data_IF_178057676827
#
_entry.id   IF_178057676827
#
_cell.length_a   1.000
_cell.length_b   1.000
_cell.length_c   1.000
_cell.angle_alpha   90.00
_cell.angle_beta   90.00
_cell.angle_gamma   90.00
#
_symmetry.space_group_name_H-M   'P 1'
#
loop_
_entity.id
_entity.type
_entity.pdbx_description
1 polymer ?
#
# COMPACT_ATOMS: atom_id res chain seq x y z
N UNK A 1 -16.57 -12.35 -3.54
CA UNK A 1 -16.47 -12.38 -2.04
C UNK A 1 -14.94 -12.84 -2.07
N UNK A 2 -14.31 -12.61 -1.11
CA UNK A 2 -13.39 -13.46 -0.60
C UNK A 2 -12.89 -14.47 0.06
N UNK A 3 -12.54 -15.51 -0.06
CA UNK A 3 -12.37 -16.95 0.40
C UNK A 3 -11.41 -16.99 0.86
N UNK A 4 -11.30 -18.10 1.95
CA UNK A 4 -9.91 -18.92 2.09
C UNK A 4 -9.24 -19.25 0.62
N UNK A 5 -7.99 -18.99 1.00
CA UNK A 5 -6.67 -19.36 -0.16
C UNK A 5 -7.10 -20.65 -0.76
N UNK A 6 -7.68 -21.86 0.25
CA UNK A 6 -7.75 -23.16 -0.13
C UNK A 6 -9.34 -23.22 -0.83
N UNK A 7 -10.10 -22.33 -0.46
CA UNK A 7 -11.06 -22.27 -1.35
C UNK A 7 -11.17 -21.85 -3.11
N UNK A 8 -10.45 -20.32 -2.97
CA UNK A 8 -10.06 -19.65 -3.97
C UNK A 8 -9.29 -20.51 -4.98
N UNK A 9 -8.10 -21.70 -4.47
CA UNK A 9 -7.53 -22.59 -5.65
C UNK A 9 -8.51 -23.55 -6.08
N UNK A 10 -9.56 -24.04 -5.10
CA UNK A 10 -10.25 -24.76 -5.95
C UNK A 10 -11.14 -24.33 -6.70
N UNK A 11 -11.64 -23.06 -6.78
CA UNK A 11 -12.67 -22.48 -8.01
C UNK A 11 -12.32 -22.22 -8.67
N UNK A 12 -10.63 -21.84 -8.57
CA UNK A 12 -9.88 -21.18 -10.40
C UNK A 12 -9.14 -22.49 -10.35
N UNK A 13 -9.29 -23.14 -9.80
CA UNK A 13 -8.62 -24.90 -10.40
C UNK A 13 -9.66 -25.02 -11.66
N UNK A 14 -10.97 -25.02 -11.08
CA UNK A 14 -12.09 -25.51 -11.81
C UNK A 14 -13.16 -24.80 -12.68
N UNK A 15 -12.71 -23.09 -12.49
CA UNK A 15 -13.17 -22.09 -13.01
C UNK A 15 -13.14 -21.85 -14.98
N UNK A 16 -14.09 -21.14 -15.37
CA UNK A 16 -13.76 -20.90 -17.04
C UNK A 16 -14.47 -19.54 -16.85
N UNK A 17 -13.70 -18.77 -17.72
CA UNK A 17 -14.32 -17.47 -18.49
C UNK A 17 -15.39 -17.03 -17.97
N UNK A 18 -16.22 -17.77 -18.36
CA UNK A 18 -17.67 -17.52 -18.91
C UNK A 18 -18.29 -17.64 -17.17
N UNK A 19 -17.81 -17.87 -16.56
CA UNK A 19 -18.17 -17.98 -15.10
C UNK A 19 -18.25 -16.84 -14.42
N UNK A 20 -17.25 -15.56 -14.69
CA UNK A 20 -17.26 -14.28 -14.73
C UNK A 20 -17.88 -13.14 -15.99
N UNK A 21 -19.23 -13.10 -15.89
CA UNK A 21 -19.53 -12.37 -16.87
C UNK A 21 -19.75 -10.68 -16.81
N UNK A 22 -20.23 -9.98 -17.13
CA UNK A 22 -20.98 -9.02 -17.20
C UNK A 22 -21.82 -8.98 -16.01
N UNK A 23 -23.03 -10.10 -16.69
CA UNK A 23 -23.95 -10.41 -15.23
C UNK A 23 -23.80 -10.72 -13.87
N UNK A 24 -22.07 -11.35 -13.83
CA UNK A 24 -21.82 -11.48 -12.47
C UNK A 24 -21.35 -10.20 -11.43
N UNK A 25 -20.14 -9.37 -12.77
CA UNK A 25 -19.59 -8.07 -12.20
C UNK A 25 -20.68 -7.45 -12.03
N UNK A 26 -22.06 -7.14 -12.75
CA UNK A 26 -22.68 -6.06 -12.41
C UNK A 26 -23.73 -6.01 -11.57
N UNK A 27 -23.68 -7.11 -10.75
CA UNK A 27 -24.34 -7.33 -9.26
C UNK A 27 -23.61 -5.92 -8.57
N UNK A 28 -22.55 -6.12 -8.60
CA UNK A 28 -21.75 -4.87 -7.25
C UNK A 28 -22.13 -3.39 -8.00
N UNK A 29 -22.50 -3.40 -9.12
CA UNK A 29 -23.02 -1.82 -9.21
C UNK A 29 -24.26 -1.58 -8.68
N UNK A 30 -25.18 -2.92 -8.25
CA UNK A 30 -26.15 -2.39 -7.37
C UNK A 30 -26.39 -2.38 -5.64
N UNK A 31 -24.90 -1.98 -5.43
CA UNK A 31 -24.93 -1.88 -4.30
C UNK A 31 -24.19 -0.51 -3.43
N UNK A 32 -24.99 0.46 -2.71
CA UNK A 32 -24.66 1.85 -2.26
C UNK A 32 -23.00 1.52 -1.30
N UNK A 33 -23.11 0.33 -0.85
CA UNK A 33 -21.81 -0.05 0.39
C UNK A 33 -21.21 -1.25 0.09
N UNK A 34 -19.93 -0.99 0.33
CA UNK A 34 -19.23 -2.86 0.15
C UNK A 34 -18.62 -2.49 1.13
N UNK A 35 -18.84 -3.72 2.42
CA UNK A 35 -17.09 -3.94 3.27
C UNK A 35 -16.90 -5.22 2.85
N UNK A 36 -15.55 -4.89 2.44
CA UNK A 36 -14.65 -6.42 2.67
C UNK A 36 -14.11 -7.06 4.01
N UNK A 37 -14.53 -7.70 4.05
CA UNK A 37 -14.11 -8.79 5.10
C UNK A 37 -12.83 -9.45 5.17
N UNK A 38 -11.65 -9.56 5.65
CA UNK A 38 -10.36 -10.46 5.70
C UNK A 38 -10.34 -10.74 6.65
N UNK A 39 -11.21 -12.20 6.73
CA UNK A 39 -10.62 -12.97 8.38
C UNK A 39 -9.56 -13.83 7.98
N UNK A 40 -9.37 -14.46 6.83
CA UNK A 40 -8.46 -15.16 6.47
C UNK A 40 -7.72 -14.53 4.88
N UNK A 41 -6.31 -15.29 4.97
CA UNK A 41 -5.61 -14.94 3.79
C UNK A 41 -6.47 -15.73 2.14
N UNK A 42 -6.56 -14.69 1.19
CA UNK A 42 -7.45 -15.31 0.50
C UNK A 42 -6.60 -15.09 -0.91
N UNK A 43 -5.37 -14.63 -0.94
CA UNK A 43 -4.61 -14.85 -2.06
C UNK A 43 -3.91 -16.61 -2.52
N UNK A 44 -4.24 -16.21 -3.88
CA UNK A 44 -3.35 -17.77 -4.38
C UNK A 44 -2.30 -17.20 -5.41
N UNK A 45 -1.32 -18.62 -4.61
CA UNK A 45 0.19 -17.96 -5.25
C UNK A 45 0.54 -18.75 -6.61
N UNK A 46 1.30 -18.03 -6.96
CA UNK A 46 1.58 -17.99 -8.48
C UNK A 46 1.88 -19.79 -8.78
N UNK A 47 2.32 -20.61 -8.17
CA UNK A 47 2.87 -21.84 -8.60
C UNK A 47 1.60 -23.09 -8.13
N UNK A 48 0.14 -22.11 -7.45
CA UNK A 48 -0.84 -23.59 -6.66
C UNK A 48 -1.65 -23.61 -8.22
N UNK A 49 -1.51 -22.63 -9.15
CA UNK A 49 -2.26 -23.04 -10.52
C UNK A 49 -1.58 -23.12 -11.49
N UNK A 50 -2.33 -23.97 -12.37
CA UNK A 50 -1.57 -23.85 -14.04
C UNK A 50 -1.58 -22.18 -14.41
N UNK A 51 -0.86 -21.93 -15.16
CA UNK A 51 -0.83 -20.49 -15.87
C UNK A 51 -2.22 -19.54 -16.28
N UNK A 52 -2.73 -20.75 -17.15
CA UNK A 52 -3.93 -20.07 -17.25
C UNK A 52 -5.09 -20.12 -16.49
N UNK A 53 -5.18 -20.66 -15.40
CA UNK A 53 -5.82 -20.53 -14.41
C UNK A 53 -5.51 -19.55 -13.85
N UNK A 54 -4.15 -19.37 -13.01
CA UNK A 54 -3.44 -18.30 -12.54
C UNK A 54 -4.06 -16.56 -13.49
N UNK A 55 -3.59 -16.73 -14.51
CA UNK A 55 -4.37 -15.47 -15.41
C UNK A 55 -5.64 -15.24 -15.46
N UNK A 56 -6.22 -16.24 -15.40
CA UNK A 56 -7.63 -15.81 -14.97
C UNK A 56 -8.27 -15.51 -13.75
N UNK A 57 -7.45 -15.92 -12.56
CA UNK A 57 -8.17 -15.73 -11.57
C UNK A 57 -7.22 -14.12 -10.89
N UNK A 58 -6.22 -13.61 -11.43
CA UNK A 58 -5.56 -12.40 -11.50
C UNK A 58 -6.87 -11.27 -12.42
N UNK A 59 -6.97 -11.38 -13.79
CA UNK A 59 -8.37 -10.93 -14.16
C UNK A 59 -9.45 -10.36 -13.39
N UNK A 60 -10.05 -11.78 -12.65
CA UNK A 60 -11.06 -11.84 -11.77
C UNK A 60 -11.03 -11.29 -10.66
N UNK A 61 -9.59 -10.94 -9.92
CA UNK A 61 -9.82 -9.79 -8.82
C UNK A 61 -9.75 -8.88 -9.49
N UNK A 62 -8.76 -8.33 -10.42
CA UNK A 62 -8.82 -7.00 -11.18
C UNK A 62 -9.98 -6.24 -11.36
N UNK A 63 -10.42 -7.31 -12.35
CA UNK A 63 -12.38 -6.69 -12.57
C UNK A 63 -12.92 -6.17 -11.21
N UNK A 64 -12.94 -7.36 -10.39
CA UNK A 64 -13.70 -7.36 -9.20
C UNK A 64 -13.50 -5.88 -8.49
N UNK A 65 -12.37 -6.01 -8.17
CA UNK A 65 -12.06 -4.34 -7.25
C UNK A 65 -12.22 -3.06 -8.39
N UNK A 66 -12.12 -3.23 -9.50
CA UNK A 66 -12.75 -2.38 -10.26
C UNK A 66 -13.89 -2.07 -10.28
N UNK A 67 -14.89 -2.92 -9.90
CA UNK A 67 -16.01 -2.86 -9.43
C UNK A 67 -16.03 -2.48 -8.26
N UNK A 68 -15.96 -2.85 -7.22
CA UNK A 68 -15.57 -2.17 -5.86
C UNK A 68 -15.55 -1.09 -5.16
N UNK A 69 -14.13 -0.56 -6.13
CA UNK A 69 -14.15 1.14 -5.87
C UNK A 69 -14.97 2.07 -6.39
N UNK A 70 -15.91 1.27 -7.45
CA UNK A 70 -17.14 2.38 -8.21
C UNK A 70 -17.82 2.30 -7.00
N UNK A 71 -17.69 1.78 -5.76
CA UNK A 71 -19.39 1.87 -4.93
C UNK A 71 -18.92 3.48 -4.34
N UNK A 72 -20.19 3.94 -3.77
CA UNK A 72 -20.50 5.01 -3.51
C UNK A 72 -19.32 4.88 -2.10
N UNK A 73 -19.34 3.90 -1.14
CA UNK A 73 -18.46 3.80 -0.13
C UNK A 73 -17.85 2.06 0.03
N UNK A 74 -16.79 2.30 -0.06
CA UNK A 74 -16.08 1.04 0.15
C UNK A 74 -15.16 0.84 1.21
N UNK A 75 -14.65 -0.06 2.08
CA UNK A 75 -14.02 0.10 2.95
C UNK A 75 -13.79 -1.30 3.13
N UNK A 76 -12.44 -2.07 3.52
CA UNK A 76 -11.76 -3.21 3.83
C UNK A 76 -11.27 -3.10 5.07
N UNK A 77 -11.16 -4.46 5.78
CA UNK A 77 -11.38 -4.76 7.10
C UNK A 77 -10.67 -5.90 7.48
N UNK A 78 -9.28 -6.00 7.91
CA UNK A 78 -8.84 -7.28 8.33
C UNK A 78 -8.81 -7.72 9.72
N UNK A 79 -9.39 -8.37 9.98
CA UNK A 79 -9.34 -9.12 11.21
C UNK A 79 -8.24 -9.64 11.72
N UNK A 80 -8.22 -9.47 12.95
CA UNK A 80 -6.97 -10.12 13.66
C UNK A 80 -6.88 -11.44 14.26
N UNK A 81 -6.70 -12.47 13.02
CA UNK A 81 -7.40 -13.58 13.20
C UNK A 81 -5.55 -14.55 12.91
N UNK A 82 -5.36 -15.74 13.56
CA UNK A 82 -4.22 -16.00 13.38
C UNK A 82 -3.77 -16.93 11.29
N UNK A 83 -4.83 -16.50 10.52
CA UNK A 83 -4.94 -16.95 9.20
C UNK A 83 -4.24 -15.38 8.87
N UNK A 84 -4.43 -14.56 9.39
CA UNK A 84 -3.35 -13.24 8.93
C UNK A 84 -2.46 -12.99 9.35
N UNK A 85 -2.17 -13.69 10.94
CA UNK A 85 -0.99 -13.37 11.35
C UNK A 85 -0.01 -14.18 10.20
N UNK A 86 -0.20 -15.29 9.79
CA UNK A 86 0.80 -15.85 8.49
C UNK A 86 1.42 -15.24 7.48
N UNK A 87 0.29 -14.21 6.98
CA UNK A 87 0.71 -12.99 6.28
C UNK A 87 1.51 -12.13 6.80
N UNK A 88 1.63 -11.46 7.65
CA UNK A 88 2.05 -10.37 8.10
C UNK A 88 3.87 -10.95 8.65
N UNK A 89 4.14 -12.35 8.57
CA UNK A 89 5.30 -12.38 9.43
C UNK A 89 5.32 -12.45 10.52
N UNK A 90 4.46 -12.19 11.29
CA UNK A 90 4.68 -12.08 12.92
C UNK A 90 3.51 -13.20 13.69
N UNK A 91 4.25 -13.36 15.07
CA UNK A 91 3.52 -14.33 16.17
C UNK A 91 2.17 -13.71 16.08
N UNK A 92 1.36 -15.05 15.97
CA UNK A 92 0.10 -14.34 15.72
C UNK A 92 -0.82 -13.69 17.48
N UNK A 93 0.01 -13.44 18.43
CA UNK A 93 -0.47 -13.21 20.00
C UNK A 93 0.07 -11.51 19.08
N UNK A 94 1.25 -11.46 18.50
CA UNK A 94 1.56 -10.32 18.62
C UNK A 94 0.76 -9.16 17.73
N UNK A 95 0.58 -10.15 16.42
CA UNK A 95 -0.35 -10.06 15.68
C UNK A 95 -1.40 -8.73 15.59
N UNK A 96 -2.56 -10.03 16.36
CA UNK A 96 -3.29 -9.58 16.84
C UNK A 96 -3.32 -8.63 17.96
N UNK A 97 -2.13 -8.54 19.40
CA UNK A 97 -2.28 -6.98 19.75
C UNK A 97 -1.75 -5.97 19.37
N UNK A 98 -0.96 -6.15 17.90
CA UNK A 98 -0.82 -4.65 17.21
C UNK A 98 -2.09 -4.00 16.73
N UNK A 99 -2.91 -5.50 16.00
CA UNK A 99 -3.67 -4.68 15.23
C UNK A 99 -4.91 -4.08 16.25
N UNK A 100 -5.29 -4.51 17.55
CA UNK A 100 -6.31 -4.01 18.02
C UNK A 100 -6.14 -3.02 18.72
N UNK A 101 -4.30 -2.75 18.87
CA UNK A 101 -4.07 -0.94 19.37
C UNK A 101 -4.38 -0.48 18.56
N UNK A 102 -3.86 -0.82 17.08
CA UNK A 102 -4.65 0.23 16.07
C UNK A 102 -5.75 0.60 15.47
N UNK A 103 -6.59 -0.69 16.06
CA UNK A 103 -8.08 -0.01 15.91
C UNK A 103 -8.65 0.67 17.27
N UNK A 104 -7.83 0.33 18.25
CA UNK A 104 -8.57 1.38 19.41
C UNK A 104 -7.90 2.56 19.29
N UNK A 105 -9.01 3.78 18.03
CA UNK A 105 -8.43 5.08 17.93
C UNK A 105 -9.85 5.79 17.80
N UNK A 106 -9.38 7.08 18.71
CA UNK A 106 -10.73 7.72 17.91
C UNK A 106 -10.93 8.22 16.80
N UNK A 107 -11.47 7.38 15.89
CA UNK A 107 -11.72 7.76 14.22
C UNK A 107 -12.01 9.28 13.86
N UNK A 108 -12.72 9.92 15.10
CA UNK A 108 -12.77 11.32 14.69
C UNK A 108 -11.64 12.28 14.46
N UNK A 109 -10.99 11.65 15.95
CA UNK A 109 -9.61 12.97 15.82
C UNK A 109 -8.39 12.20 14.68
N UNK A 110 -8.35 11.15 14.59
CA UNK A 110 -7.95 10.59 13.26
C UNK A 110 -8.07 11.04 11.46
N UNK A 111 -9.19 11.11 11.28
CA UNK A 111 -10.12 12.03 10.55
C UNK A 111 -9.62 13.22 10.67
N UNK A 112 -9.98 14.34 11.58
CA UNK A 112 -9.42 15.38 11.88
C UNK A 112 -8.04 15.84 11.77
N UNK A 113 -7.57 14.77 12.00
CA UNK A 113 -5.56 14.39 11.93
C UNK A 113 -5.78 14.21 10.10
N UNK A 114 -5.89 13.60 9.98
CA UNK A 114 -5.92 13.67 8.30
C UNK A 114 -6.09 14.71 7.41
N UNK A 115 -7.57 14.92 7.62
CA UNK A 115 -8.28 16.37 6.64
C UNK A 115 -7.29 17.32 7.13
N UNK A 116 -6.50 17.82 8.27
CA UNK A 116 -6.02 19.18 8.86
C UNK A 116 -4.88 19.15 7.93
N UNK A 117 -3.75 18.04 7.75
CA UNK A 117 -2.66 17.57 7.01
C UNK A 117 -2.32 17.47 5.37
N UNK A 118 -3.71 16.91 4.93
CA UNK A 118 -4.13 17.27 3.70
C UNK A 118 -4.14 18.19 3.19
N UNK A 119 -4.68 19.29 3.98
CA UNK A 119 -5.03 21.16 3.47
C UNK A 119 -3.96 21.37 3.85
N UNK A 120 -3.39 21.60 5.02
CA UNK A 120 -1.60 21.96 4.71
C UNK A 120 -0.97 21.41 3.55
N UNK A 121 -1.34 20.65 2.69
CA UNK A 121 -0.49 20.32 1.54
C UNK A 121 -1.02 20.83 0.68
N UNK A 122 -2.22 21.01 0.61
CA UNK A 122 -3.32 21.39 -0.70
C UNK A 122 -2.53 22.31 -1.72
N UNK A 123 -2.89 21.97 -2.80
CA UNK A 123 -1.88 23.28 -3.78
C UNK A 123 -0.68 23.28 -3.92
N UNK A 124 -0.06 22.58 -3.17
CA UNK A 124 1.79 22.20 -3.12
C UNK A 124 2.11 21.70 -4.46
N UNK A 125 3.07 22.46 -5.06
CA UNK A 125 3.59 21.67 -6.50
C UNK A 125 4.85 21.39 -6.13
N UNK A 126 4.98 21.00 -5.31
CA UNK A 126 6.69 20.43 -4.49
C UNK A 126 6.76 19.74 -3.14
N UNK A 127 6.77 19.47 -2.84
CA UNK A 127 7.04 18.89 -1.38
C UNK A 127 8.69 18.32 -1.11
N UNK A 128 9.58 18.45 0.19
CA UNK A 128 10.32 17.53 0.71
C UNK A 128 10.07 16.59 1.60
N UNK A 129 10.75 15.28 1.56
CA UNK A 129 10.79 14.88 2.85
C UNK A 129 12.16 14.27 3.49
N UNK A 130 12.49 14.82 4.70
CA UNK A 130 13.97 15.47 4.96
C UNK A 130 13.59 13.95 6.33
N UNK A 131 14.65 13.27 6.42
CA UNK A 131 14.99 12.09 6.88
C UNK A 131 16.38 12.10 7.87
N UNK A 132 16.29 11.81 8.58
CA UNK A 132 17.98 11.05 9.44
C UNK A 132 19.36 11.10 7.95
N UNK A 133 20.46 10.81 8.49
CA UNK A 133 21.68 11.51 7.77
C UNK A 133 21.61 12.65 6.83
N UNK A 134 21.02 12.78 7.12
CA UNK A 134 20.80 14.57 5.91
C UNK A 134 20.25 14.08 5.23
N UNK A 135 19.62 12.91 4.78
CA UNK A 135 18.83 12.79 3.41
C UNK A 135 17.84 13.45 3.00
N UNK A 136 17.47 13.84 1.82
CA UNK A 136 16.43 14.49 1.65
C UNK A 136 15.56 14.24 -0.06
N UNK A 137 14.52 13.81 0.36
CA UNK A 137 13.62 13.07 -0.87
C UNK A 137 12.90 14.47 -1.26
N UNK A 138 12.70 14.75 -2.75
CA UNK A 138 12.22 16.20 -3.52
C UNK A 138 10.91 15.52 -4.20
N UNK A 139 9.52 15.98 -4.27
CA UNK A 139 8.74 15.22 -5.02
C UNK A 139 8.01 16.49 -5.98
N UNK A 140 7.37 16.59 -6.87
CA UNK A 140 6.61 17.06 -7.89
C UNK A 140 5.00 16.79 -7.68
N UNK A 141 4.73 17.28 -6.97
CA UNK A 141 2.99 17.06 -7.12
C UNK A 141 2.06 17.97 -8.10
N UNK A 142 2.85 18.53 -8.79
CA UNK A 142 1.39 19.69 -9.75
C UNK A 142 0.60 19.06 -10.49
N UNK A 143 -0.42 19.22 -10.22
CA UNK A 143 -2.01 18.77 -10.34
C UNK A 143 -2.30 17.20 -10.10
N UNK A 144 -1.85 16.80 -8.77
CA UNK A 144 -2.00 15.84 -7.73
C UNK A 144 -3.12 15.76 -6.90
N UNK A 145 -3.56 15.39 -6.20
CA UNK A 145 -4.48 15.25 -5.24
C UNK A 145 -3.79 14.37 -4.20
N UNK A 146 -4.25 15.03 -2.60
CA UNK A 146 -4.00 14.50 -1.11
C UNK A 146 -5.37 13.41 -1.87
N UNK A 147 -4.81 12.04 -0.86
CA UNK A 147 -6.26 11.22 -0.61
C UNK A 147 -6.06 11.20 0.76
N UNK A 148 -6.75 10.51 1.55
CA UNK A 148 -6.78 10.25 2.88
C UNK A 148 -7.87 9.25 3.09
N UNK A 149 -7.12 8.27 4.21
CA UNK A 149 -7.72 6.93 4.44
C UNK A 149 -8.05 7.01 6.01
N UNK A 150 -8.99 7.24 6.38
CA UNK A 150 -9.48 7.86 7.74
C UNK A 150 -10.80 7.11 8.50
N UNK A 151 -10.72 5.58 7.98
CA UNK A 151 -12.10 5.16 8.48
C UNK A 151 -12.75 4.51 7.08
N UNK A 152 -12.76 5.04 5.86
CA UNK A 152 -13.60 5.08 5.16
C UNK A 152 -12.88 4.50 3.77
N UNK A 153 -11.49 3.96 3.74
CA UNK A 153 -11.16 3.06 2.74
C UNK A 153 -10.28 1.81 3.96
N UNK A 154 -9.19 1.41 4.38
CA UNK A 154 -8.21 0.53 4.90
C UNK A 154 -8.99 0.51 6.54
N UNK A 155 -8.94 -0.18 6.95
CA UNK A 155 -8.88 -0.83 8.14
C UNK A 155 -8.02 -1.71 8.94
N UNK A 156 -6.93 -1.37 9.57
CA UNK A 156 -6.81 0.00 10.75
C UNK A 156 -6.33 0.79 9.56
N UNK A 157 -6.64 2.22 10.19
CA UNK A 157 -6.93 3.65 9.28
C UNK A 157 -5.79 4.34 10.04
N UNK A 158 -5.48 5.63 9.18
CA UNK A 158 -4.73 7.08 9.30
C UNK A 158 -3.57 6.69 8.69
N UNK A 159 -3.84 7.61 7.29
CA UNK A 159 -3.15 8.23 6.42
C UNK A 159 -3.52 9.14 5.62
N UNK A 160 -2.50 9.84 5.20
CA UNK A 160 -2.63 10.86 3.89
C UNK A 160 -1.86 9.96 2.68
N UNK A 161 -1.95 10.70 1.08
CA UNK A 161 -1.38 10.37 0.55
C UNK A 161 -1.52 10.54 -0.47
N UNK A 162 0.02 10.34 -1.40
CA UNK A 162 -0.56 11.20 -2.48
C UNK A 162 0.29 10.36 -3.99
N UNK A 163 0.41 10.53 -5.04
CA UNK A 163 1.15 10.26 -5.81
C UNK A 163 1.68 11.33 -6.95
N UNK A 164 3.12 11.05 -6.57
CA UNK A 164 3.89 12.45 -7.37
C UNK A 164 3.64 11.93 -8.99
N UNK A 165 4.27 13.05 -9.53
CA UNK A 165 4.86 13.25 -11.06
C UNK A 165 6.08 12.04 -11.03
N UNK A 166 5.82 10.71 -11.52
CA UNK A 166 6.51 9.83 -11.43
C UNK A 166 8.33 10.36 -12.12
N UNK A 167 8.56 10.96 -13.12
CA UNK A 167 9.94 11.05 -13.78
C UNK A 167 10.30 12.78 -12.74
N UNK A 168 9.89 12.68 -11.73
CA UNK A 168 10.56 14.38 -10.59
C UNK A 168 10.21 14.13 -9.99
N UNK A 169 10.98 13.16 -8.98
CA UNK A 169 10.97 12.31 -7.91
C UNK A 169 12.17 12.17 -7.70
N UNK A 170 13.31 13.05 -6.76
CA UNK A 170 14.70 12.97 -6.85
C UNK A 170 15.52 13.14 -5.55
N UNK A 171 16.52 12.53 -4.63
CA UNK A 171 17.30 12.55 -4.00
C UNK A 171 17.15 11.08 -3.45
N UNK A 172 17.58 10.89 -1.94
CA UNK A 172 18.22 10.17 -1.12
C UNK A 172 16.87 9.40 -0.05
N UNK A 173 16.65 8.52 0.21
CA UNK A 173 15.88 8.44 1.14
C UNK A 173 16.67 7.31 2.20
N UNK A 174 16.64 7.49 3.52
CA UNK A 174 17.33 7.05 4.39
C UNK A 174 15.53 6.02 5.40
N UNK A 175 16.35 4.85 5.70
CA UNK A 175 15.42 4.10 6.59
C UNK A 175 15.92 3.40 7.32
N UNK A 176 15.64 3.55 8.70
CA UNK A 176 16.65 2.80 10.10
C UNK A 176 16.43 1.32 9.52
N UNK A 177 15.24 1.41 9.68
CA UNK A 177 15.12 -0.54 8.98
C UNK A 177 14.27 -0.42 7.81
N UNK A 178 14.82 -0.88 6.76
CA UNK A 178 13.94 -1.10 5.44
C UNK A 178 13.53 -3.06 5.72
N UNK A 179 12.27 -2.85 5.39
CA UNK A 179 11.64 -4.39 5.39
C UNK A 179 11.49 -4.91 3.71
N UNK A 180 12.25 -5.84 3.22
CA UNK A 180 12.12 -6.31 1.77
C UNK A 180 12.50 -7.55 1.91
N UNK A 181 11.17 -8.21 1.49
CA UNK A 181 11.01 -9.44 1.05
C UNK A 181 11.28 -10.71 2.39
N UNK A 182 10.43 -9.89 3.21
CA UNK A 182 10.47 -10.81 4.28
C UNK A 182 11.91 -10.69 5.54
N UNK A 183 12.86 -9.94 4.99
CA UNK A 183 14.05 -9.93 5.40
C UNK A 183 14.50 -8.10 6.14
N UNK A 184 14.79 -7.58 7.48
CA UNK A 184 14.99 -6.54 7.42
C UNK A 184 16.38 -5.77 7.37
N UNK A 185 16.39 -4.87 6.85
CA UNK A 185 18.05 -4.05 6.57
C UNK A 185 17.73 -3.04 7.36
N UNK A 186 18.95 -2.49 7.98
CA UNK A 186 19.10 -1.65 8.87
C UNK A 186 20.50 -0.34 8.32
N UNK A 187 19.57 1.12 8.54
CA UNK A 187 20.72 1.54 7.76
C UNK A 187 20.15 1.95 6.36
N UNK A 188 19.20 1.60 5.90
CA UNK A 188 19.60 1.81 4.03
C UNK A 188 19.61 3.13 3.47
N UNK A 189 20.14 3.48 2.69
CA UNK A 189 19.53 4.42 1.70
C UNK A 189 19.12 4.07 0.39
N UNK A 190 18.23 4.88 -0.32
CA UNK A 190 17.83 4.40 -1.47
C UNK A 190 18.09 5.91 -2.14
N UNK A 191 19.20 5.30 -3.42
CA UNK A 191 18.84 6.53 -4.36
C UNK A 191 18.17 6.59 -5.38
N UNK A 192 17.47 7.94 -5.79
CA UNK A 192 16.10 8.14 -6.30
C UNK A 192 16.76 8.97 -7.71
N UNK A 193 16.37 8.69 -8.89
CA UNK A 193 16.87 9.36 -10.27
C UNK A 193 15.75 9.57 -11.09
N UNK A 194 15.17 10.72 -10.89
CA UNK A 194 13.95 10.61 -12.30
C UNK A 194 13.03 9.53 -11.58
N UNK A 195 12.37 9.82 -10.51
CA UNK A 195 11.34 8.88 -10.27
C UNK A 195 11.80 7.78 -9.93
N UNK A 196 12.89 6.93 -10.21
CA UNK A 196 13.65 5.82 -10.25
C UNK A 196 14.24 5.25 -9.34
N UNK A 197 14.39 4.06 -8.52
CA UNK A 197 15.12 3.34 -7.30
C UNK A 197 16.77 3.45 -8.24
N UNK A 198 17.71 3.75 -8.08
CA UNK A 198 18.65 3.52 -9.22
C UNK A 198 19.76 3.30 -8.52
N UNK A 199 19.59 2.84 -6.90
CA UNK A 199 20.88 2.63 -5.60
C UNK A 199 20.15 2.28 -4.65
N UNK A 200 21.32 1.79 -3.73
CA UNK A 200 21.48 1.41 -2.42
C UNK A 200 22.05 1.15 -1.98
N UNK A 201 22.78 2.37 -0.32
CA UNK A 201 23.53 1.53 0.33
C UNK A 201 24.15 0.39 0.87
N UNK A 202 23.26 -0.59 0.75
CA UNK A 202 23.29 -2.49 0.96
C UNK A 202 23.29 -3.22 -0.68
N UNK A 203 24.21 -3.89 -0.49
CA UNK A 203 24.29 -4.10 -1.75
C UNK A 203 22.94 -5.60 -2.54
N UNK A 204 22.48 -6.05 -1.14
CA UNK A 204 21.25 -6.85 -1.03
C UNK A 204 20.54 -6.30 -1.81
N UNK A 205 19.77 -4.73 -0.73
CA UNK A 205 18.65 -4.08 -2.12
C UNK A 205 18.56 -3.88 -2.65
N UNK A 206 20.30 -2.97 -3.36
CA UNK A 206 20.43 -2.36 -4.92
C UNK A 206 20.44 -4.12 -5.86
N UNK A 207 20.88 -4.96 -6.08
CA UNK A 207 20.83 -6.22 -6.44
C UNK A 207 19.26 -6.55 -6.72
N UNK A 208 18.56 -6.70 -5.85
CA UNK A 208 16.78 -6.55 -5.71
C UNK A 208 16.53 -5.46 -6.52
N UNK A 209 16.80 -4.26 -6.65
CA UNK A 209 16.01 -3.36 -7.68
C UNK A 209 16.17 -3.37 -8.52
N UNK A 210 17.72 -3.90 -9.14
CA UNK A 210 18.44 -3.60 -9.95
C UNK A 210 17.67 -4.97 -10.67
N UNK A 211 17.29 -6.11 -10.56
CA UNK A 211 16.50 -7.07 -10.91
C UNK A 211 14.92 -6.89 -11.02
N UNK A 212 14.09 -5.93 -10.75
CA UNK A 212 13.28 -5.58 -11.16
C UNK A 212 13.12 -5.07 -12.11
N UNK A 213 11.95 -5.29 -13.40
CA UNK A 213 11.40 -4.45 -13.99
C UNK A 213 11.53 -3.05 -13.81
N UNK A 214 11.88 -1.87 -14.36
CA UNK A 214 11.66 -0.52 -14.67
C UNK A 214 10.35 0.17 -13.78
N UNK A 215 9.40 -0.52 -14.14
CA UNK A 215 8.26 0.16 -14.07
C UNK A 215 7.35 -0.38 -12.16
N UNK A 216 7.79 -1.42 -11.94
CA UNK A 216 8.45 -1.63 -10.25
C UNK A 216 9.22 -1.21 -9.34
N UNK A 217 9.96 -0.44 -10.22
CA UNK A 217 10.78 0.65 -9.00
C UNK A 217 10.75 1.75 -9.27
N UNK A 218 9.70 2.40 -10.10
CA UNK A 218 9.42 3.76 -9.78
C UNK A 218 8.66 4.25 -9.04
N UNK A 219 8.55 5.73 -8.02
CA UNK A 219 8.24 5.56 -6.84
C UNK A 219 6.96 6.05 -7.34
N UNK A 220 6.09 6.02 -6.61
CA UNK A 220 4.31 5.88 -7.55
C UNK A 220 3.55 6.57 -6.01
N UNK A 221 3.65 6.64 -4.95
CA UNK A 221 3.27 7.32 -3.77
C UNK A 221 4.09 7.83 -3.26
N UNK A 222 3.70 8.32 -1.76
CA UNK A 222 4.56 9.48 -1.07
C UNK A 222 2.91 9.59 0.19
N UNK A 223 3.06 8.92 1.66
CA UNK A 223 2.28 9.20 2.21
C UNK A 223 2.43 8.85 3.73
N UNK A 224 2.17 10.04 4.71
CA UNK A 224 2.40 10.04 6.10
C UNK A 224 1.49 9.24 6.83
N UNK A 225 1.73 8.83 7.66
CA UNK A 225 1.25 8.02 8.77
C UNK A 225 0.45 8.90 9.59
N UNK A 226 -0.70 8.50 10.17
CA UNK A 226 -1.62 9.51 10.96
C UNK A 226 -2.16 8.64 12.10
N UNK A 227 -2.35 7.80 12.56
CA UNK A 227 -2.56 6.24 13.58
C UNK A 227 -1.55 6.24 14.76
N UNK A 228 -2.03 7.06 15.85
CA UNK A 228 -1.23 7.28 17.05
C UNK A 228 -0.67 6.26 17.41
N UNK A 229 -1.79 5.12 17.52
CA UNK A 229 -2.12 3.78 18.20
C UNK A 229 -0.74 2.82 17.73
N UNK A 230 -0.59 3.19 16.10
CA UNK A 230 0.59 2.39 16.03
C UNK A 230 2.19 2.94 16.03
N UNK A 231 2.83 2.35 17.00
CA UNK A 231 3.59 2.88 17.91
C UNK A 231 5.33 2.54 17.23
N UNK A 232 5.21 1.06 17.00
CA UNK A 232 6.53 0.63 15.91
C UNK A 232 6.21 -0.11 14.94
N UNK A 233 7.34 -0.05 14.12
CA UNK A 233 7.20 -1.00 13.09
C UNK A 233 7.75 -2.44 13.20
N UNK A 234 7.05 -3.25 12.35
CA UNK A 234 7.15 -4.85 12.77
C UNK A 234 6.98 -5.12 11.14
N UNK A 235 7.73 -4.93 9.91
CA UNK A 235 7.25 -5.29 8.65
C UNK A 235 6.63 -5.44 7.92
N UNK A 236 5.18 -5.17 8.40
CA UNK A 236 3.80 -5.54 8.06
C UNK A 236 2.89 -4.42 7.27
N UNK A 237 3.56 -3.94 6.16
CA UNK A 237 3.42 -2.70 5.86
C UNK A 237 1.87 -1.56 5.92
N UNK A 238 1.05 -3.14 5.73
CA UNK A 238 -0.66 -2.36 5.90
C UNK A 238 -0.69 -1.68 7.58
N UNK A 239 -0.16 -2.25 8.68
CA UNK A 239 -0.10 -1.57 9.78
C UNK A 239 0.61 -0.04 9.73
N UNK A 240 2.74 -0.63 9.46
CA UNK A 240 3.03 0.19 9.46
C UNK A 240 3.21 1.52 9.05
N UNK A 241 2.52 1.44 7.16
CA UNK A 241 2.04 2.74 7.16
C UNK A 241 1.55 3.61 7.33
N UNK A 242 0.30 3.06 8.42
CA UNK A 242 -0.41 3.74 9.83
C UNK A 242 0.32 4.80 10.31
N UNK A 243 1.54 4.25 10.56
CA UNK A 243 2.30 4.75 11.82
C UNK A 243 2.07 6.42 12.17
N UNK A 244 1.75 6.87 13.01
CA UNK A 244 1.96 8.49 12.94
C UNK A 244 3.61 9.06 13.31
N UNK A 245 3.72 9.94 12.63
CA UNK A 245 5.23 10.72 12.79
C UNK A 245 6.11 9.18 11.50
N UNK A 246 5.31 8.70 10.79
CA UNK A 246 6.24 7.96 10.27
C UNK A 246 5.77 8.63 8.60
N UNK A 247 6.58 8.56 7.25
CA UNK A 247 6.30 8.24 6.12
C UNK A 247 5.99 7.29 5.22
N UNK A 248 5.91 6.92 3.89
CA UNK A 248 6.59 5.81 3.49
C UNK A 248 6.18 5.91 2.20
N UNK A 249 6.82 5.84 1.13
CA UNK A 249 6.60 6.00 0.01
C UNK A 249 6.79 4.25 -0.65
N UNK A 250 5.93 4.63 -2.11
CA UNK A 250 5.85 2.91 -2.55
C UNK A 250 6.13 2.96 -3.95
N UNK A 251 6.66 2.42 -4.23
CA UNK A 251 7.19 1.97 -6.49
C UNK A 251 6.11 1.29 -6.68
N UNK A 252 5.85 1.16 -7.93
CA UNK A 252 5.11 0.17 -8.97
C UNK A 252 4.04 0.93 -9.10
N UNK A 253 2.69 0.08 -9.62
CA UNK A 253 1.33 0.51 -9.49
C UNK A 253 0.74 1.95 -8.89
N UNK A 254 0.04 2.91 -9.97
CA UNK A 254 -0.26 4.23 -9.40
C UNK A 254 -1.34 4.29 -9.98
N UNK A 255 -2.36 3.91 -11.07
CA UNK A 255 -2.92 3.95 -11.80
C UNK A 255 -4.53 4.07 -10.79
N UNK A 256 -4.32 3.51 -9.55
CA UNK A 256 -5.29 3.44 -8.67
C UNK A 256 -5.90 4.72 -8.67
N UNK A 257 -4.66 5.72 -7.87
CA UNK A 257 -4.15 7.14 -7.96
C UNK A 257 -4.72 8.14 -8.41
N UNK A 258 -4.71 7.93 -10.10
CA UNK A 258 -4.91 8.62 -10.78
C UNK A 258 -3.73 9.23 -11.54
N UNK A 259 -3.02 8.20 -11.50
CA UNK A 259 -1.32 8.26 -12.33
C UNK A 259 -1.06 7.39 -13.62
N UNK A 260 -0.15 7.37 -13.93
CA UNK A 260 0.14 6.78 -14.99
C UNK A 260 1.00 4.93 -15.18
N UNK A 261 2.09 5.04 -14.08
CA UNK A 261 2.78 3.81 -13.89
C UNK A 261 2.08 2.26 -13.76
N UNK A 262 2.00 1.64 -14.58
CA UNK A 262 1.61 0.38 -14.91
C UNK A 262 2.60 -0.40 -15.26
N UNK A 263 2.72 -0.94 -13.63
CA UNK A 263 2.90 -1.91 -12.97
C UNK A 263 2.42 -3.22 -12.67
N UNK A 264 3.24 -4.10 -12.62
CA UNK A 264 2.47 -5.44 -11.73
C UNK A 264 2.36 -5.51 -10.49
N UNK A 265 3.25 -4.68 -9.46
CA UNK A 265 2.91 -4.91 -7.91
C UNK A 265 3.23 -3.02 -7.57
N UNK A 266 2.55 -3.29 -6.27
CA UNK A 266 3.20 -2.29 -5.79
C UNK A 266 3.52 -2.53 -4.29
N UNK A 267 4.70 -1.92 -3.58
CA UNK A 267 5.48 -2.12 -2.46
C UNK A 267 5.57 -0.74 -1.59
N UNK A 268 5.27 -0.73 -0.41
CA UNK A 268 5.38 0.66 0.58
C UNK A 268 7.10 0.03 1.23
N UNK A 269 7.65 1.14 1.68
CA UNK A 269 8.46 1.23 2.52
C UNK A 269 8.05 2.58 3.75
N UNK A 270 8.24 1.95 4.73
CA UNK A 270 8.04 3.03 6.12
C UNK A 270 9.36 3.47 6.75
N UNK A 271 9.20 4.80 6.70
CA UNK A 271 10.38 5.52 7.55
C UNK A 271 9.93 6.66 8.25
N UNK A 272 11.18 6.93 8.90
CA UNK A 272 11.08 8.37 9.49
C UNK A 272 11.61 10.02 9.31
N UNK A 273 10.26 10.31 9.08
CA UNK A 273 11.07 11.86 8.62
C UNK A 273 9.92 13.01 8.54
N UNK A 274 10.44 14.19 8.06
CA UNK A 274 8.78 14.81 8.26
C UNK A 274 9.06 15.54 6.82
N UNK A 275 7.78 15.77 6.31
CA UNK A 275 7.00 16.39 4.61
C UNK A 275 7.02 17.65 4.78
N UNK A 276 7.73 18.13 4.38
CA UNK A 276 7.75 20.06 3.79
C UNK A 276 7.58 20.44 2.59
N UNK A 277 6.80 21.32 3.18
CA UNK A 277 6.57 22.28 1.53
C UNK A 277 7.62 22.70 1.16
N UNK A 278 7.50 22.70 -0.30
CA UNK A 278 9.34 23.62 -0.99
C UNK A 278 8.22 24.67 -1.77
N UNK A 279 9.04 25.55 -1.10
CA UNK A 279 8.35 27.48 -2.19
C UNK A 279 8.63 26.85 -3.80
#
# INVERSE_FOLDING_TARGET
MQQARSVNREIFAGAKESCFDERYFGLFSKFDAVLDVFACQPIVLGYELEDAQMDLCRRYISQLFEKLVTCRRFAQIRIPTAANAAESGLDPQEYIRRMDCAYDVDYAAVRAACEHAAAQFAGASRVAVRMGEGCVLQLELTGRTWLTDAGDGDLPCGEIYIAPVEAKTNGDVFFGTLYLEGEAYTDVTLQITNGEITGSSQKAVAAHFAALPRENRIVCELGPGMNPNVTDLCGYTLLDEKMAGTFHIAVGANTMFGSENRATDHGDFVGRGEVELLA
#
